data_IF_800478779809
#
_entry.id   IF_800478779809
#
_cell.length_a   1.000
_cell.length_b   1.000
_cell.length_c   1.000
_cell.angle_alpha   90.00
_cell.angle_beta   90.00
_cell.angle_gamma   90.00
#
_symmetry.space_group_name_H-M   'P 1'
#
loop_
_entity.id
_entity.type
_entity.pdbx_description
1 polymer ?
#
# COMPACT_ATOMS: atom_id res chain seq x y z
N UNK A 1 21.56 14.68 -0.92
CA UNK A 1 20.40 14.24 0.53
C UNK A 1 21.37 13.11 1.25
N UNK A 2 21.48 12.85 2.41
CA UNK A 2 22.31 11.63 3.19
C UNK A 2 20.56 10.90 3.54
N UNK A 3 21.30 9.59 3.25
CA UNK A 3 20.22 8.86 3.24
C UNK A 3 19.56 8.73 4.99
N UNK A 4 19.26 9.34 5.80
CA UNK A 4 18.93 9.31 7.28
C UNK A 4 18.16 10.62 6.69
N UNK A 5 18.17 11.60 6.29
CA UNK A 5 17.40 12.71 5.69
C UNK A 5 16.46 12.28 5.02
N UNK A 6 16.62 11.90 4.11
CA UNK A 6 15.72 10.92 2.96
C UNK A 6 14.25 10.19 3.93
N UNK A 7 14.98 9.33 4.71
CA UNK A 7 13.86 8.59 5.87
C UNK A 7 13.18 9.55 6.54
N UNK A 8 13.80 10.42 7.32
CA UNK A 8 13.73 11.31 8.06
C UNK A 8 12.13 12.41 7.65
N UNK A 9 12.43 12.11 6.33
CA UNK A 9 11.49 13.43 5.67
C UNK A 9 10.15 12.29 4.85
N UNK A 10 10.76 11.30 4.44
CA UNK A 10 9.34 10.30 4.34
C UNK A 10 8.26 10.18 5.73
N UNK A 11 9.12 10.37 6.81
CA UNK A 11 8.87 9.77 8.14
C UNK A 11 7.69 10.98 8.64
N UNK A 12 8.11 11.92 8.49
CA UNK A 12 7.69 13.00 8.71
C UNK A 12 6.27 14.15 8.04
N UNK A 13 6.62 13.63 6.43
CA UNK A 13 5.63 13.77 5.59
C UNK A 13 4.29 12.73 5.60
N UNK A 14 4.89 11.16 6.04
CA UNK A 14 3.61 10.47 6.67
C UNK A 14 3.19 10.51 7.47
N UNK A 15 3.57 11.24 8.82
CA UNK A 15 2.87 11.53 9.80
C UNK A 15 2.31 12.78 10.01
N UNK A 16 2.68 13.41 8.99
CA UNK A 16 1.81 14.86 8.71
C UNK A 16 1.21 14.70 7.98
N UNK A 17 0.76 13.58 6.86
CA UNK A 17 -0.41 13.30 6.38
C UNK A 17 -1.37 12.67 6.72
N UNK A 18 -0.89 11.32 7.55
CA UNK A 18 -1.96 11.06 8.15
C UNK A 18 -2.57 11.39 9.50
N UNK A 19 -1.52 12.37 10.19
CA UNK A 19 -2.53 13.80 10.65
C UNK A 19 -3.21 14.10 10.34
N UNK A 20 -3.17 14.66 9.39
CA UNK A 20 -4.29 15.71 8.32
C UNK A 20 -4.93 15.08 7.77
N UNK A 21 -5.21 14.07 7.64
CA UNK A 21 -6.18 12.96 7.08
C UNK A 21 -7.45 12.80 7.90
N UNK A 22 -6.82 12.78 9.54
CA UNK A 22 -7.66 12.44 10.22
C UNK A 22 -8.08 13.53 10.95
N UNK A 23 -7.80 14.47 11.32
CA UNK A 23 -8.42 15.93 11.11
C UNK A 23 -9.40 16.18 9.85
N UNK A 24 -9.72 16.10 8.85
CA UNK A 24 -10.04 15.97 7.41
C UNK A 24 -11.09 14.91 7.45
N UNK A 25 -10.86 14.35 8.18
CA UNK A 25 -11.81 12.43 7.84
C UNK A 25 -11.84 12.22 6.72
N UNK A 26 -10.16 12.50 5.93
CA UNK A 26 -10.07 11.66 4.79
C UNK A 26 -9.88 10.30 4.95
N UNK A 27 -9.90 9.87 4.07
CA UNK A 27 -8.80 8.45 4.01
C UNK A 27 -7.28 8.58 4.03
N UNK A 28 -6.91 8.26 4.75
CA UNK A 28 -5.56 8.64 4.71
C UNK A 28 -4.46 8.14 3.27
N UNK A 29 -4.58 6.85 2.82
CA UNK A 29 -4.04 6.33 1.68
C UNK A 29 -3.59 7.86 0.71
N UNK A 30 -4.91 8.67 0.96
CA UNK A 30 -5.21 9.74 -0.22
C UNK A 30 -4.00 10.65 -0.41
N UNK A 31 -3.78 11.04 1.34
CA UNK A 31 -3.48 12.26 1.04
C UNK A 31 -1.57 11.46 1.66
N UNK A 32 -1.70 10.50 1.72
CA UNK A 32 0.08 9.79 1.52
C UNK A 32 0.80 9.78 -0.17
N UNK A 33 -0.52 9.20 -0.62
CA UNK A 33 -0.25 9.10 -2.07
C UNK A 33 -0.02 10.51 -2.85
N UNK A 34 -0.71 11.67 -2.35
CA UNK A 34 -0.47 13.47 -2.93
C UNK A 34 0.85 13.81 -2.38
N UNK A 35 1.24 13.33 -0.85
CA UNK A 35 2.70 13.98 -0.15
C UNK A 35 3.45 13.13 -1.04
N UNK A 36 3.48 11.75 -1.37
CA UNK A 36 4.47 10.85 -2.02
C UNK A 36 5.01 11.52 -3.04
N UNK A 37 3.90 11.72 -4.05
CA UNK A 37 3.50 12.07 -5.87
C UNK A 37 4.57 13.93 -5.74
N UNK A 38 3.87 14.32 -4.62
CA UNK A 38 4.14 15.89 -4.83
C UNK A 38 5.79 15.96 -4.06
N UNK A 39 6.53 15.47 -3.28
CA UNK A 39 7.66 14.92 -2.70
C UNK A 39 8.67 14.37 -3.71
N UNK A 40 8.69 13.44 -4.88
CA UNK A 40 8.75 12.78 -5.24
C UNK A 40 8.76 13.40 -6.76
N UNK A 41 8.63 13.07 -7.63
CA UNK A 41 8.64 13.09 -9.40
C UNK A 41 7.88 14.43 -9.46
N UNK A 42 7.45 15.18 -8.13
CA UNK A 42 6.75 16.59 -8.86
C UNK A 42 8.07 17.83 -7.80
N UNK A 43 8.07 17.69 -7.18
CA UNK A 43 9.18 18.56 -6.40
C UNK A 43 10.94 18.15 -6.72
N UNK A 44 10.63 16.80 -6.66
CA UNK A 44 12.04 16.46 -6.50
C UNK A 44 12.79 16.31 -5.43
N UNK A 45 12.33 16.72 -4.60
CA UNK A 45 12.56 16.60 -2.73
C UNK A 45 13.24 15.28 -2.42
N UNK A 46 12.52 14.26 -2.96
CA UNK A 46 12.99 12.92 -2.96
C UNK A 46 13.21 11.51 -4.38
N UNK A 47 14.48 11.83 -4.13
CA UNK A 47 14.77 10.65 -5.31
C UNK A 47 14.19 9.48 -5.94
N UNK A 48 13.22 9.30 -6.64
CA UNK A 48 12.62 7.96 -6.74
C UNK A 48 14.13 6.65 -7.17
N UNK A 49 14.83 7.06 -7.48
CA UNK A 49 16.00 5.80 -7.57
C UNK A 49 16.30 5.60 -6.17
N UNK A 50 16.22 6.15 -4.99
CA UNK A 50 16.50 5.90 -3.88
C UNK A 50 15.46 4.56 -3.28
N UNK A 51 14.57 4.55 -3.61
CA UNK A 51 13.24 3.66 -3.67
C UNK A 51 13.55 2.58 -4.09
N UNK A 52 14.60 2.63 -5.07
CA UNK A 52 14.99 0.77 -6.13
C UNK A 52 16.09 0.15 -5.41
N UNK A 53 16.47 1.27 -4.53
CA UNK A 53 17.80 0.57 -4.02
C UNK A 53 17.69 -1.00 -2.92
N UNK A 54 18.71 -1.76 -2.83
CA UNK A 54 18.91 -3.16 -2.19
C UNK A 54 17.76 -3.09 -1.04
N UNK A 55 18.00 -2.16 0.01
CA UNK A 55 17.35 -2.15 1.24
C UNK A 55 15.95 -1.77 1.32
N UNK A 56 15.10 -1.27 0.08
CA UNK A 56 13.73 -1.17 -0.02
C UNK A 56 13.14 -2.63 0.01
N UNK A 57 13.25 -3.35 -1.00
CA UNK A 57 12.30 -4.92 -1.10
C UNK A 57 12.38 -5.28 0.34
N UNK A 58 12.93 -5.55 1.23
CA UNK A 58 12.99 -5.81 2.31
C UNK A 58 12.62 -5.23 3.78
N UNK A 59 12.79 -4.00 3.32
CA UNK A 59 12.22 -2.98 4.55
C UNK A 59 10.05 -3.19 3.73
N UNK A 60 10.43 -3.08 2.99
CA UNK A 60 8.82 -3.13 2.51
C UNK A 60 7.79 -4.35 2.71
N UNK A 61 8.84 -5.53 2.63
CA UNK A 61 8.40 -7.03 3.04
C UNK A 61 8.04 -7.21 4.05
N UNK A 62 8.82 -7.09 5.36
CA UNK A 62 8.77 -6.44 6.74
C UNK A 62 7.50 -5.56 7.02
N UNK A 63 7.25 -4.48 6.44
CA UNK A 63 6.05 -3.56 6.76
C UNK A 63 4.89 -4.39 6.08
N UNK A 64 4.97 -4.83 5.28
CA UNK A 64 3.26 -5.91 5.09
C UNK A 64 3.50 -6.58 5.93
N UNK A 65 4.31 -7.79 6.31
CA UNK A 65 4.71 -8.65 7.22
C UNK A 65 3.80 -8.27 8.18
N UNK A 66 4.22 -6.77 8.75
CA UNK A 66 3.70 -6.39 10.23
C UNK A 66 1.82 -6.05 9.54
N UNK A 67 1.80 -5.75 8.77
CA UNK A 67 0.53 -5.01 8.20
C UNK A 67 -0.60 -6.17 8.28
N UNK A 68 -0.17 -7.24 7.68
CA UNK A 68 -0.80 -8.10 7.74
C UNK A 68 -1.01 -9.22 8.67
N UNK A 69 0.12 -9.33 9.93
CA UNK A 69 -0.04 -9.67 11.20
C UNK A 69 -0.80 -8.50 12.15
N UNK A 70 -0.89 -7.05 11.73
CA UNK A 70 -1.71 -6.28 12.90
C UNK A 70 -3.34 -7.30 12.22
N UNK A 71 -3.81 -6.82 10.91
CA UNK A 71 -5.09 -6.95 10.64
C UNK A 71 -5.31 -8.46 10.85
N UNK A 72 -4.27 -9.23 10.57
CA UNK A 72 -4.96 -10.80 11.21
C UNK A 72 -4.85 -11.01 12.70
N UNK A 73 -4.51 -10.59 13.76
CA UNK A 73 -4.82 -10.16 14.73
C UNK A 73 -5.68 -9.67 15.81
N UNK A 74 -6.20 -8.78 14.49
CA UNK A 74 -7.76 -8.15 14.62
C UNK A 74 -8.90 -8.71 14.29
N UNK A 75 -8.78 -10.04 13.06
CA UNK A 75 -9.34 -11.24 12.46
C UNK A 75 -10.63 -11.96 13.96
N UNK A 76 -11.89 -12.02 13.30
CA UNK A 76 -12.61 -12.55 14.74
C UNK A 76 -12.97 -14.06 13.80
N UNK A 77 -12.14 -15.17 14.39
CA UNK A 77 -12.45 -16.38 14.05
C UNK A 77 -13.58 -16.88 14.04
N UNK A 78 -14.52 -16.39 14.86
CA UNK A 78 -16.15 -16.72 15.00
C UNK A 78 -16.66 -16.32 13.82
N UNK A 79 -16.51 -14.95 13.29
CA UNK A 79 -17.50 -14.49 11.95
C UNK A 79 -17.52 -15.10 10.53
N UNK A 80 -15.52 -15.45 10.66
CA UNK A 80 -15.13 -15.84 9.21
C UNK A 80 -15.60 -17.58 9.34
N UNK A 81 -15.91 -18.08 10.64
CA UNK A 81 -16.36 -19.11 10.34
C UNK A 81 -17.79 -19.11 10.05
N UNK A 82 -19.19 -18.29 10.62
CA UNK A 82 -20.40 -18.49 10.36
C UNK A 82 -20.74 -17.83 8.90
N UNK A 83 -19.69 -16.68 8.51
CA UNK A 83 -19.82 -16.35 7.25
C UNK A 83 -18.71 -17.31 5.51
N UNK A 84 -18.07 -17.65 6.42
CA UNK A 84 -16.87 -18.44 5.78
C UNK A 84 -16.84 -19.06 4.78
N UNK A 85 -18.12 -19.41 4.08
CA UNK A 85 -18.23 -20.24 2.30
C UNK A 85 -17.96 -18.89 1.66
N UNK A 86 -18.89 -18.05 1.39
CA UNK A 86 -18.64 -16.86 0.80
C UNK A 86 -17.11 -16.13 0.80
N UNK A 87 -16.78 -16.36 1.87
CA UNK A 87 -15.31 -15.65 1.96
C UNK A 87 -14.31 -16.54 1.61
N UNK A 88 -14.13 -17.71 1.81
CA UNK A 88 -13.46 -18.39 1.17
C UNK A 88 -13.43 -18.24 -0.61
N UNK A 89 -14.51 -17.87 -1.14
CA UNK A 89 -15.16 -18.22 -2.59
C UNK A 89 -14.30 -16.65 -2.66
N UNK A 90 -14.49 -15.74 -2.14
CA UNK A 90 -14.21 -14.21 -2.54
C UNK A 90 -12.53 -14.02 -2.37
N UNK A 91 -11.90 -15.07 -1.76
CA UNK A 91 -10.42 -15.52 -1.50
C UNK A 91 -9.93 -16.12 -2.83
N UNK A 92 -10.40 -16.92 -3.50
CA UNK A 92 -9.91 -17.92 -4.07
C UNK A 92 -10.61 -17.78 -5.01
N UNK A 93 -11.66 -18.26 -5.88
CA UNK A 93 -11.91 -17.77 -7.06
C UNK A 93 -12.35 -16.47 -7.20
N UNK A 94 -12.54 -15.43 -6.78
CA UNK A 94 -12.60 -13.66 -6.82
C UNK A 94 -11.50 -13.38 -7.02
N UNK A 95 -10.11 -14.04 -6.44
CA UNK A 95 -9.24 -13.32 -6.78
C UNK A 95 -8.68 -13.68 -8.20
N UNK A 96 -8.95 -15.06 -8.49
CA UNK A 96 -8.77 -15.94 -9.66
C UNK A 96 -9.28 -15.09 -11.20
N UNK A 97 -10.42 -14.64 -10.82
CA UNK A 97 -11.29 -14.45 -11.96
C UNK A 97 -10.87 -12.73 -11.94
N UNK A 98 -10.85 -11.91 -10.87
CA UNK A 98 -10.09 -10.58 -10.75
C UNK A 98 -8.42 -10.46 -11.53
N UNK A 99 -7.90 -11.75 -11.16
CA UNK A 99 -6.24 -11.65 -12.18
C UNK A 99 -6.33 -11.87 -13.72
N UNK A 100 -7.56 -12.86 -13.79
CA UNK A 100 -8.24 -12.89 -15.31
C UNK A 100 -8.48 -12.26 -15.70
N UNK A 101 -9.40 -11.52 -15.30
CA UNK A 101 -10.14 -10.12 -16.01
C UNK A 101 -9.04 -8.72 -15.87
N UNK A 102 -8.17 -8.65 -15.13
CA UNK A 102 -7.24 -7.46 -15.26
C UNK A 102 -6.19 -7.85 -15.73
N UNK A 103 -5.67 -9.33 -15.71
CA UNK A 103 -4.91 -9.11 -17.02
C UNK A 103 -5.24 -9.36 -18.26
N UNK A 104 -6.45 -9.57 -18.66
CA UNK A 104 -6.93 -9.85 -20.00
C UNK A 104 -7.24 -8.19 -20.71
N UNK A 105 -7.75 -7.46 -19.58
CA UNK A 105 -8.27 -5.83 -20.22
C UNK A 105 -6.92 -4.95 -20.03
N UNK A 106 -5.66 -5.60 -19.65
CA UNK A 106 -4.36 -4.72 -19.49
C UNK A 106 -3.86 -5.10 -20.68
N UNK A 107 -4.36 -6.80 -21.25
CA UNK A 107 -3.79 -7.12 -22.65
C UNK A 107 -4.77 -6.51 -23.95
N UNK A 108 -5.48 -6.04 -23.77
CA UNK A 108 -6.25 -5.73 -25.00
C UNK A 108 -5.99 -4.29 -24.85
N UNK A 109 -5.93 -3.66 -23.92
CA UNK A 109 -5.84 -2.49 -23.25
C UNK A 109 -4.20 -1.51 -24.25
N UNK A 110 -3.40 -2.01 -23.65
CA UNK A 110 -1.63 -1.98 -24.03
C UNK A 110 -1.68 -2.94 -25.38
N UNK A 111 -2.88 -3.27 -26.17
CA UNK A 111 -2.13 -3.83 -27.29
C UNK A 111 -0.90 -4.69 -27.62
N UNK A 112 -1.01 -5.57 -26.31
CA UNK A 112 0.60 -6.43 -26.21
C UNK A 112 0.77 -7.57 -27.73
#
# INVERSE_FOLDING_TARGET
>A
MDFLFGVALILTLGVGAQWLAWHYNLPSILLLLVAGFLAGPVLGVIDPAVLQGRWVYPFVSISIGIILFEGGLDLRLSELREVGGPILNLITIGVLVTWFVGAGAVYVIQDF
#
